data_IF_600333402871
#
_entry.id   IF_600333402871
#
_cell.length_a   1.000
_cell.length_b   1.000
_cell.length_c   1.000
_cell.angle_alpha   90.00
_cell.angle_beta   90.00
_cell.angle_gamma   90.00
#
_symmetry.space_group_name_H-M   'P 1'
#
loop_
_entity.id
_entity.type
_entity.pdbx_description
1 polymer ?
#
# COMPACT_ATOMS: atom_id res chain seq x y z
N UNK A 1 -8.56 -5.53 20.76
CA UNK A 1 -9.37 -4.43 20.64
C UNK A 1 -9.99 -4.21 19.13
N UNK A 2 -11.12 -4.12 19.07
CA UNK A 2 -11.73 -4.16 17.39
C UNK A 2 -11.32 -2.82 16.67
N UNK A 3 -10.72 -3.17 15.61
CA UNK A 3 -10.44 -1.87 14.58
C UNK A 3 -11.65 -1.78 14.37
N UNK A 4 -12.04 0.02 14.16
CA UNK A 4 -13.41 0.76 14.11
C UNK A 4 -13.67 0.41 12.08
N UNK A 5 -15.17 0.86 11.75
CA UNK A 5 -15.30 0.31 10.30
C UNK A 5 -14.09 1.43 9.69
N UNK A 6 -13.87 1.15 8.37
CA UNK A 6 -12.73 2.48 7.36
C UNK A 6 -14.20 3.03 7.00
N UNK A 7 -13.07 4.26 6.38
CA UNK A 7 -14.05 5.51 5.96
C UNK A 7 -14.91 5.55 4.66
N UNK A 8 -15.54 6.10 4.59
CA UNK A 8 -16.84 5.82 3.95
C UNK A 8 -16.38 5.52 1.97
N UNK A 9 -15.36 6.43 2.13
CA UNK A 9 -14.63 6.37 0.78
C UNK A 9 -13.42 5.68 0.54
N UNK A 10 -13.07 5.12 1.56
CA UNK A 10 -12.15 3.85 1.07
C UNK A 10 -12.68 3.24 -0.02
N UNK A 11 -11.84 3.29 -0.97
CA UNK A 11 -11.92 2.27 -2.52
C UNK A 11 -12.46 0.93 -2.30
N UNK A 12 -13.34 0.37 -2.72
CA UNK A 12 -13.63 -1.22 -2.54
C UNK A 12 -12.50 -1.72 -3.61
N UNK A 13 -11.64 -2.80 -3.57
CA UNK A 13 -10.75 -3.70 -4.55
C UNK A 13 -11.32 -3.70 -6.22
N UNK A 14 -12.95 -3.55 -6.71
CA UNK A 14 -13.34 -3.17 -8.10
C UNK A 14 -12.70 -2.03 -8.75
N UNK A 15 -13.15 -0.83 -7.34
CA UNK A 15 -12.86 0.75 -7.72
C UNK A 15 -11.30 0.72 -7.88
N UNK A 16 -10.32 -0.15 -7.32
CA UNK A 16 -8.83 -0.26 -7.55
C UNK A 16 -8.54 -0.11 -8.96
N UNK A 17 -9.01 -1.56 -9.57
CA UNK A 17 -8.58 -2.12 -10.71
C UNK A 17 -9.43 -1.16 -11.62
N UNK A 18 -10.58 -0.19 -11.41
CA UNK A 18 -11.02 0.59 -12.80
C UNK A 18 -9.84 1.30 -12.53
N UNK A 19 -9.65 2.14 -11.44
CA UNK A 19 -8.77 3.43 -11.22
C UNK A 19 -7.18 2.73 -11.96
N UNK A 20 -6.87 1.11 -11.69
CA UNK A 20 -5.60 0.82 -12.56
C UNK A 20 -5.33 0.66 -13.76
N UNK A 21 -6.62 0.49 -14.62
CA UNK A 21 -7.21 0.20 -15.83
C UNK A 21 -6.94 1.63 -16.50
N UNK A 22 -7.26 2.71 -15.70
CA UNK A 22 -6.52 4.08 -16.41
C UNK A 22 -5.57 4.57 -16.20
N UNK A 23 -4.62 3.92 -15.48
CA UNK A 23 -3.21 4.34 -15.37
C UNK A 23 -2.84 4.47 -16.41
N UNK A 24 -1.46 5.23 -16.92
CA UNK A 24 -0.61 5.15 -17.85
C UNK A 24 0.67 5.61 -17.59
N UNK A 25 2.06 4.42 -18.11
CA UNK A 25 3.11 5.08 -17.85
C UNK A 25 3.80 6.78 -17.93
N UNK A 26 2.50 7.31 -18.29
CA UNK A 26 2.71 9.01 -18.33
C UNK A 26 1.90 9.62 -17.98
N UNK A 27 0.62 8.97 -16.70
CA UNK A 27 0.73 9.71 -16.29
C UNK A 27 0.64 10.83 -15.17
N UNK A 28 0.53 11.85 -15.51
CA UNK A 28 0.62 12.90 -14.48
C UNK A 28 0.55 12.84 -12.89
N UNK A 29 1.44 12.80 -11.99
CA UNK A 29 1.04 12.19 -10.58
C UNK A 29 0.58 13.60 -9.50
N UNK A 30 -0.50 12.66 -9.10
CA UNK A 30 -1.10 13.68 -8.41
C UNK A 30 -1.08 13.76 -6.56
N UNK A 31 0.14 12.00 -6.57
CA UNK A 31 0.27 11.46 -4.93
C UNK A 31 1.76 12.14 -4.54
N UNK A 32 2.78 12.79 -5.63
CA UNK A 32 4.33 13.13 -5.06
C UNK A 32 4.79 13.26 -6.14
N UNK A 33 6.27 12.68 -6.36
CA UNK A 33 7.44 12.81 -7.28
C UNK A 33 7.52 11.17 -7.78
N UNK A 34 7.00 10.10 -7.24
CA UNK A 34 6.94 9.04 -7.67
C UNK A 34 5.84 9.15 -9.26
N UNK A 35 6.77 8.30 -10.52
CA UNK A 35 6.14 8.23 -11.92
C UNK A 35 5.16 7.18 -11.64
N UNK A 36 4.32 6.73 -12.40
CA UNK A 36 3.22 5.16 -12.23
C UNK A 36 4.10 3.95 -11.74
N UNK A 37 5.33 4.07 -12.52
CA UNK A 37 5.64 2.63 -12.36
C UNK A 37 6.28 2.39 -11.01
N UNK A 38 6.83 3.67 -10.57
CA UNK A 38 7.45 3.55 -9.02
C UNK A 38 6.30 3.29 -7.96
N UNK A 39 5.15 4.51 -8.45
CA UNK A 39 4.31 4.26 -7.53
C UNK A 39 3.30 2.47 -7.15
N UNK A 40 3.29 2.12 -8.51
CA UNK A 40 3.09 0.63 -8.91
C UNK A 40 3.35 -0.43 -7.85
N UNK A 41 5.10 0.05 -7.98
CA UNK A 41 6.02 -0.63 -6.77
C UNK A 41 6.20 -0.38 -5.81
N UNK A 42 6.14 0.72 -5.47
CA UNK A 42 5.79 1.35 -3.93
C UNK A 42 4.18 0.53 -3.13
N UNK A 43 3.66 0.73 -3.81
CA UNK A 43 2.08 -0.09 -3.45
C UNK A 43 2.41 -1.42 -3.09
N UNK A 44 2.81 -2.29 -4.04
CA UNK A 44 3.12 -3.76 -4.24
C UNK A 44 4.04 -4.17 -2.98
N UNK A 45 4.77 -3.38 -2.54
CA UNK A 45 5.77 -3.26 -2.03
C UNK A 45 5.15 -3.46 -0.45
N UNK A 46 4.08 -3.05 0.11
CA UNK A 46 3.16 -2.46 1.22
C UNK A 46 2.75 -3.95 1.39
N UNK A 47 1.71 -4.22 -0.13
CA UNK A 47 1.15 -5.57 -0.29
C UNK A 47 2.21 -6.80 0.32
N UNK A 48 3.41 -6.75 -0.41
CA UNK A 48 4.45 -7.77 0.12
C UNK A 48 4.82 -8.04 1.64
N UNK A 49 4.82 -6.99 2.21
CA UNK A 49 4.66 -6.79 3.62
C UNK A 49 3.49 -7.16 4.63
N UNK A 50 2.59 -6.96 4.01
CA UNK A 50 1.02 -7.71 4.37
C UNK A 50 1.36 -9.16 4.27
N UNK A 51 1.68 -9.58 3.12
CA UNK A 51 1.60 -10.94 2.78
C UNK A 51 2.67 -11.66 3.50
N UNK A 52 3.65 -10.78 4.07
CA UNK A 52 4.51 -11.85 5.13
C UNK A 52 6.05 -12.49 3.82
N UNK A 53 5.72 -11.62 2.87
CA UNK A 53 7.14 -11.76 1.84
C UNK A 53 8.10 -10.66 2.02
N UNK A 54 8.18 -9.73 3.03
CA UNK A 54 9.29 -8.92 3.39
C UNK A 54 9.51 -9.04 5.10
N UNK A 55 11.15 -9.44 5.11
CA UNK A 55 11.37 -9.71 6.68
C UNK A 55 11.07 -8.77 7.56
N UNK A 56 10.40 -8.26 8.78
CA UNK A 56 10.48 -7.35 9.95
C UNK A 56 11.23 -7.97 11.02
N UNK A 57 11.89 -7.27 11.50
CA UNK A 57 13.01 -7.67 12.74
C UNK A 57 11.44 -7.72 14.04
N UNK A 58 12.03 -8.68 14.42
CA UNK A 58 11.21 -9.62 15.79
C UNK A 58 10.85 -8.29 16.22
N UNK A 59 11.72 -7.50 17.28
CA UNK A 59 11.10 -6.53 18.16
C UNK A 59 10.36 -5.33 17.09
N UNK A 60 10.64 -5.30 16.09
CA UNK A 60 9.21 -4.70 15.15
C UNK A 60 7.96 -5.08 15.46
N UNK A 61 8.19 -6.57 14.84
CA UNK A 61 6.66 -7.39 15.14
C UNK A 61 6.01 -7.16 16.55
N UNK A 62 7.18 -7.08 17.45
CA UNK A 62 6.23 -7.32 18.91
C UNK A 62 5.79 -5.67 19.37
N UNK A 63 6.37 -4.80 18.37
CA UNK A 63 6.02 -3.04 18.80
C UNK A 63 4.69 -3.07 17.99
N UNK A 64 4.43 -3.29 16.50
CA UNK A 64 3.32 -3.61 15.78
C UNK A 64 2.72 -4.18 15.69
N UNK A 65 2.21 -5.60 17.11
CA UNK A 65 1.32 -5.77 17.47
C UNK A 65 0.55 -4.99 18.83
N UNK A 66 1.79 -4.25 19.69
CA UNK A 66 1.15 -3.04 20.44
C UNK A 66 0.34 -1.71 20.13
N UNK A 67 1.07 -1.48 19.18
CA UNK A 67 0.53 -0.45 18.57
C UNK A 67 -0.66 0.12 17.53
N UNK A 68 -0.27 -1.51 16.67
CA UNK A 68 -0.62 -1.08 15.60
C UNK A 68 -2.28 -0.84 15.67
N UNK A 69 -3.41 -1.38 16.82
CA UNK A 69 -4.62 -0.95 16.60
C UNK A 69 -4.80 0.51 16.66
N UNK A 70 -3.99 1.50 17.80
CA UNK A 70 -3.64 2.69 17.96
C UNK A 70 -3.56 3.40 16.71
N UNK A 71 -2.13 3.07 15.92
CA UNK A 71 -1.31 3.44 14.68
C UNK A 71 -2.82 3.03 13.41
N UNK A 72 -3.41 2.17 13.50
CA UNK A 72 -4.36 1.78 12.38
C UNK A 72 -5.70 2.31 12.77
N UNK A 73 -6.25 2.64 13.66
CA UNK A 73 -7.54 3.32 13.92
C UNK A 73 -7.64 4.78 13.45
N UNK A 74 -6.07 5.31 13.87
CA UNK A 74 -5.50 6.46 13.42
C UNK A 74 -5.89 6.82 12.15
N UNK A 75 -5.80 5.61 10.65
CA UNK A 75 -5.97 6.07 10.01
C UNK A 75 -7.14 5.57 9.15
N UNK A 76 -7.46 4.42 9.36
CA UNK A 76 -8.66 4.10 9.28
C UNK A 76 -10.38 4.61 8.74
N UNK A 77 -10.21 5.81 9.83
CA UNK A 77 -11.54 6.50 10.22
C UNK A 77 -11.02 7.79 9.49
N UNK A 78 -10.06 7.80 8.48
CA UNK A 78 -9.99 9.72 7.96
C UNK A 78 -9.98 9.31 6.41
N UNK A 79 -10.55 10.29 5.75
CA UNK A 79 -10.88 10.52 4.42
C UNK A 79 -9.37 10.30 3.38
N UNK A 80 -10.00 10.04 2.26
CA UNK A 80 -8.92 10.03 1.02
C UNK A 80 -8.31 11.04 1.29
N UNK A 81 -7.10 11.40 1.55
CA UNK A 81 -6.02 13.08 0.95
C UNK A 81 -6.10 13.16 2.69
N UNK A 82 -6.56 12.88 3.56
CA UNK A 82 -6.40 12.99 5.26
C UNK A 82 -5.00 12.71 6.00
N UNK A 83 -4.24 11.99 5.04
CA UNK A 83 -3.34 10.88 5.28
C UNK A 83 -1.99 12.23 5.76
N UNK A 84 -1.09 12.14 6.93
CA UNK A 84 -0.59 13.18 6.82
C UNK A 84 1.06 13.03 5.83
N UNK A 85 1.42 14.30 4.97
CA UNK A 85 2.32 14.40 4.13
C UNK A 85 3.79 13.92 4.75
N UNK A 86 4.56 13.12 4.07
CA UNK A 86 6.22 13.08 4.64
C UNK A 86 6.03 12.06 5.50
N UNK A 87 5.11 10.83 5.99
CA UNK A 87 5.09 10.19 6.65
C UNK A 87 6.80 9.27 6.24
N UNK A 88 7.39 8.64 6.65
CA UNK A 88 8.71 8.02 6.92
C UNK A 88 8.70 6.57 6.24
N UNK A 89 8.54 6.16 5.02
CA UNK A 89 8.84 4.74 4.46
C UNK A 89 9.55 4.00 5.12
N UNK A 90 9.18 2.29 5.67
CA UNK A 90 10.56 1.97 6.19
C UNK A 90 11.88 1.01 5.13
N UNK A 91 12.94 1.59 5.11
CA UNK A 91 14.10 1.33 3.75
C UNK A 91 13.46 -0.22 3.26
N UNK A 92 13.14 -1.18 3.84
CA UNK A 92 12.60 -2.02 3.56
C UNK A 92 11.46 -2.53 2.70
N UNK A 93 10.68 -1.43 2.50
CA UNK A 93 9.63 -1.16 1.52
C UNK A 93 9.82 -0.54 0.26
N UNK A 94 10.55 0.90 0.87
CA UNK A 94 11.19 2.22 -0.22
C UNK A 94 11.17 1.60 -1.61
N UNK A 95 10.43 2.64 -2.49
CA UNK A 95 10.82 2.29 -3.76
C UNK A 95 12.32 3.26 -4.07
N UNK A 96 12.92 2.83 -4.74
CA UNK A 96 14.21 3.30 -4.90
C UNK A 96 13.87 4.29 -5.47
N UNK A 97 14.75 5.89 -5.37
CA UNK A 97 14.74 6.79 -6.15
C UNK A 97 15.28 6.39 -7.59
N UNK A 98 14.62 6.99 -9.00
CA UNK A 98 15.88 6.95 -9.82
C UNK A 98 15.84 5.96 -10.78
N UNK A 99 14.98 4.40 -9.66
CA UNK A 99 14.76 3.23 -10.46
C UNK A 99 13.91 3.51 -11.87
N UNK A 100 14.79 2.57 -13.47
CA UNK A 100 14.02 2.47 -14.45
C UNK A 100 12.68 0.84 -14.21
N UNK A 101 11.76 1.31 -14.25
CA UNK A 101 10.95 0.54 -13.79
C UNK A 101 9.78 0.11 -14.84
N UNK A 102 9.89 -1.36 -15.50
CA UNK A 102 9.06 -1.11 -16.51
C UNK A 102 7.76 -1.34 -16.16
N UNK A 103 6.93 -0.73 -16.96
CA UNK A 103 5.42 -0.06 -16.55
C UNK A 103 4.35 -1.23 -16.81
N UNK A 104 4.62 -2.45 -17.62
CA UNK A 104 3.28 -3.68 -18.00
C UNK A 104 3.98 -4.57 -16.59
N UNK A 105 5.09 -4.92 -16.43
CA UNK A 105 5.63 -5.79 -15.01
C UNK A 105 5.30 -4.94 -13.85
N UNK A 106 5.28 -3.52 -13.93
CA UNK A 106 4.88 -3.06 -12.43
C UNK A 106 3.45 -3.04 -12.17
N UNK A 107 2.55 -3.47 -13.21
CA UNK A 107 1.06 -3.52 -13.14
C UNK A 107 0.64 -4.84 -13.26
N UNK A 108 1.46 -5.81 -13.70
CA UNK A 108 0.87 -7.32 -13.21
C UNK A 108 1.39 -7.60 -12.39
N UNK A 109 2.60 -6.88 -11.11
CA UNK A 109 2.76 -7.64 -9.96
C UNK A 109 1.98 -6.59 -9.28
N UNK A 110 1.89 -5.78 -9.15
CA UNK A 110 0.71 -5.07 -8.13
C UNK A 110 -0.67 -5.69 -8.64
N UNK A 111 -1.31 -6.22 -9.78
CA UNK A 111 -2.31 -6.75 -10.11
C UNK A 111 -2.36 -8.21 -9.09
N UNK A 112 -1.41 -9.31 -9.31
CA UNK A 112 -0.88 -10.55 -8.87
C UNK A 112 -1.15 -10.16 -7.08
N UNK A 113 -0.28 -9.35 -6.93
CA UNK A 113 -0.30 -9.22 -5.29
C UNK A 113 -1.69 -8.63 -4.80
N UNK A 114 -2.30 -7.37 -5.65
CA UNK A 114 -3.76 -7.53 -5.08
C UNK A 114 -4.91 -8.21 -4.80
N UNK A 115 -4.58 -9.33 -5.72
CA UNK A 115 -5.39 -11.04 -6.07
C UNK A 115 -4.96 -11.24 -4.56
N UNK A 116 -3.81 -11.90 -4.02
CA UNK A 116 -3.17 -12.52 -3.09
C UNK A 116 -3.66 -11.94 -1.51
N UNK A 117 -3.75 -10.44 -1.71
CA UNK A 117 -4.58 -9.70 -0.60
C UNK A 117 -5.74 -10.00 -0.35
N UNK A 118 -6.99 -10.01 -1.80
CA UNK A 118 -8.22 -10.06 -1.51
C UNK A 118 -8.87 -11.40 -1.30
N UNK A 119 -7.65 -12.65 -1.71
CA UNK A 119 -7.41 -13.68 -1.16
C UNK A 119 -7.33 -13.90 0.58
N UNK A 120 -6.73 -13.41 1.06
CA UNK A 120 -6.49 -13.39 2.89
C UNK A 120 -8.06 -13.43 3.51
N UNK A 121 -8.31 -14.29 4.11
CA UNK A 121 -9.36 -14.15 5.41
C UNK A 121 -8.66 -14.76 6.34
N UNK A 122 -9.40 -13.76 7.31
CA UNK A 122 -9.35 -13.16 8.61
C UNK A 122 -8.30 -12.55 9.38
N UNK A 123 -8.30 -12.80 10.23
CA UNK A 123 -7.55 -11.59 11.79
C UNK A 123 -5.93 -12.07 11.25
N UNK A 124 -5.29 -11.54 11.15
CA UNK A 124 -3.24 -11.57 11.58
C UNK A 124 -3.29 -10.99 13.00
#
# INVERSE_FOLDING_TARGET
>A
MTLPPVCSDTPSFAALREALSSLRQESVPNWGIMNSSQMLRHCSRFMDLYLGRIAVPGWARLLSRLIGPLFLRSFLTKPIGATPRNLGTMPAIKARPGAELDFDVEVARFLKALADVEALDGVV
#
